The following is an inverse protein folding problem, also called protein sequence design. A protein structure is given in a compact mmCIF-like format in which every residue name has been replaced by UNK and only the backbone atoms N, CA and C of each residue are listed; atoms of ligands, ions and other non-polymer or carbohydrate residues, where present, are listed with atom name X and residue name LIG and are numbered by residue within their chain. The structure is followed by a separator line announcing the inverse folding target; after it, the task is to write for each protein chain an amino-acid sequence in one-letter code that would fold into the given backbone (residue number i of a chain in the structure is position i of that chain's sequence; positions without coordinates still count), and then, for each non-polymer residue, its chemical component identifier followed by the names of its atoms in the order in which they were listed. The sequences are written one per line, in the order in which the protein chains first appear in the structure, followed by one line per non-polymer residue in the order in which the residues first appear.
data_IF_126608213353
#
_entry.id   IF_126608213353
#
_cell.length_a   1.000
_cell.length_b   1.000
_cell.length_c   1.000
_cell.angle_alpha   90.00
_cell.angle_beta   90.00
_cell.angle_gamma   90.00
#
_symmetry.space_group_name_H-M   'P 1'
#
loop_
_entity.id
_entity.type
_entity.pdbx_description
1 polymer ?
#
# COMPACT_ATOMS: atom_id res chain seq x y z
N UNK A 1 17.70 -18.52 19.97
CA UNK A 1 17.55 -17.98 19.19
C UNK A 1 18.78 -17.01 18.87
N UNK A 2 18.67 -15.99 17.59
CA UNK A 2 20.32 -15.87 17.34
C UNK A 2 19.71 -14.33 18.36
N UNK A 3 20.71 -14.00 18.46
CA UNK A 3 20.82 -12.08 19.32
C UNK A 3 22.01 -11.69 18.38
N UNK A 4 21.83 -10.12 18.09
CA UNK A 4 22.19 -9.23 17.49
C UNK A 4 22.14 -8.22 18.71
N UNK A 5 23.40 -7.93 18.15
CA UNK A 5 23.97 -6.21 19.02
C UNK A 5 24.75 -5.06 17.50
N UNK A 6 23.99 -4.11 17.70
CA UNK A 6 23.63 -3.13 17.23
C UNK A 6 24.18 -1.75 17.54
N UNK A 7 25.74 -0.93 17.85
CA UNK A 7 25.81 -0.10 18.36
C UNK A 7 25.57 1.43 17.56
N UNK A 8 24.90 2.13 17.72
CA UNK A 8 24.92 3.49 17.33
C UNK A 8 25.16 4.86 18.34
N UNK A 9 25.95 5.64 17.63
CA UNK A 9 26.32 6.93 18.22
C UNK A 9 24.91 7.74 18.64
N UNK A 10 23.92 7.86 17.61
CA UNK A 10 22.59 8.06 18.04
C UNK A 10 21.60 7.05 17.81
N UNK A 11 20.80 6.74 18.54
CA UNK A 11 19.53 5.61 18.41
C UNK A 11 18.40 6.63 18.74
N UNK A 12 17.72 5.98 18.01
CA UNK A 12 16.39 7.17 18.10
C UNK A 12 15.52 5.61 19.22
N UNK A 13 14.67 5.99 20.18
CA UNK A 13 14.29 5.08 20.88
C UNK A 13 12.88 5.80 21.16
N UNK A 14 12.05 5.38 21.95
CA UNK A 14 10.46 5.99 22.49
C UNK A 14 10.90 5.40 23.77
N UNK A 15 10.33 6.54 24.58
CA UNK A 15 10.17 6.25 26.14
C UNK A 15 8.97 7.57 26.62
N UNK A 16 8.15 6.27 27.33
CA UNK A 16 6.95 7.06 28.16
C UNK A 16 6.13 7.66 27.16
N UNK A 17 6.17 7.46 25.59
CA UNK A 17 5.15 7.62 24.38
C UNK A 17 6.05 9.00 23.78
N UNK A 18 6.89 9.03 24.16
CA UNK A 18 7.56 10.54 23.54
C UNK A 18 8.62 9.93 22.80
N UNK A 19 9.44 10.79 21.93
CA UNK A 19 10.72 10.35 20.86
C UNK A 19 12.01 10.60 21.80
N UNK A 20 12.72 10.30 21.76
CA UNK A 20 14.14 9.95 22.76
C UNK A 20 15.50 9.99 21.61
N UNK A 21 16.44 10.81 21.61
CA UNK A 21 17.55 10.51 21.07
C UNK A 21 18.25 10.19 21.68
N UNK A 22 19.12 8.78 22.25
CA UNK A 22 19.86 8.10 23.10
C UNK A 22 21.22 8.62 22.01
N UNK A 23 22.67 8.64 23.02
CA UNK A 23 23.94 8.61 22.39
C UNK A 23 24.56 7.93 23.17
N UNK A 24 25.28 6.75 22.19
CA UNK A 24 26.38 5.76 22.66
C UNK A 24 25.59 4.67 22.95
N UNK A 25 24.42 4.36 22.43
CA UNK A 25 23.54 3.17 23.08
C UNK A 25 23.86 2.03 22.15
N UNK A 26 23.84 0.72 22.29
CA UNK A 26 23.35 -0.32 21.99
C UNK A 26 21.92 -0.71 21.90
N UNK A 27 21.61 -1.19 20.90
CA UNK A 27 20.39 -1.98 20.52
C UNK A 27 20.41 -3.63 20.45
N UNK A 28 20.15 -4.15 21.50
CA UNK A 28 19.91 -5.91 21.06
C UNK A 28 18.54 -6.25 20.77
N UNK A 29 18.39 -6.97 19.87
CA UNK A 29 17.88 -8.15 19.34
C UNK A 29 17.70 -9.36 19.63
N UNK A 30 16.57 -9.67 20.05
CA UNK A 30 16.67 -11.66 20.24
C UNK A 30 15.77 -11.89 19.96
N UNK A 31 16.24 -12.66 18.39
CA UNK A 31 15.04 -13.70 17.53
C UNK A 31 14.50 -12.15 16.63
N UNK A 32 13.34 -12.18 16.97
CA UNK A 32 12.50 -11.00 15.97
C UNK A 32 11.78 -9.78 16.90
N UNK A 33 12.31 -9.32 18.18
CA UNK A 33 12.52 -8.58 19.00
C UNK A 33 13.28 -7.82 19.50
N UNK A 34 13.24 -6.88 19.79
CA UNK A 34 14.49 -5.55 20.41
C UNK A 34 14.11 -5.84 22.07
N UNK A 35 14.94 -6.41 22.37
CA UNK A 35 15.60 -7.18 23.85
C UNK A 35 15.87 -5.86 24.83
N UNK A 36 16.69 -4.99 24.41
CA UNK A 36 17.22 -3.94 25.09
C UNK A 36 17.63 -2.95 24.33
N UNK A 37 17.44 -1.57 25.05
CA UNK A 37 18.50 -0.46 25.05
C UNK A 37 19.32 0.26 25.58
N UNK A 38 20.79 -0.26 25.33
CA UNK A 38 21.22 -0.09 26.98
C UNK A 38 22.85 0.84 26.34
N UNK A 39 23.49 1.27 27.55
CA UNK A 39 24.96 1.88 26.97
C UNK A 39 25.70 1.12 27.03
N UNK A 40 25.61 -0.35 28.20
CA UNK A 40 26.28 -0.99 27.93
C UNK A 40 26.52 -2.12 27.20
N UNK A 41 27.78 -2.59 26.36
CA UNK A 41 27.46 -3.75 25.40
C UNK A 41 27.37 -4.83 25.83
N UNK A 42 25.99 -5.36 25.08
CA UNK A 42 25.42 -6.36 25.26
C UNK A 42 26.48 -7.96 24.65
N UNK A 43 26.13 -8.89 25.07
CA UNK A 43 26.90 -10.21 24.46
C UNK A 43 25.84 -10.22 23.39
N UNK A 44 26.11 -10.83 22.58
CA UNK A 44 25.10 -10.96 21.58
C UNK A 44 26.00 -12.35 20.14
N UNK A 45 25.78 -12.92 19.58
CA UNK A 45 26.03 -13.77 18.21
C UNK A 45 26.30 -12.90 17.22
N UNK A 46 26.24 -12.02 16.76
CA UNK A 46 26.27 -10.83 16.07
C UNK A 46 26.68 -9.64 16.47
N UNK A 47 27.71 -9.02 16.10
CA UNK A 47 27.97 -7.66 16.91
C UNK A 47 28.18 -6.50 15.09
N UNK A 48 27.25 -5.43 15.29
CA UNK A 48 27.53 -4.39 14.54
C UNK A 48 27.94 -3.39 15.16
N UNK A 49 29.12 -2.96 15.47
CA UNK A 49 29.66 -2.13 15.70
C UNK A 49 29.85 -0.84 15.36
N UNK A 50 29.27 0.40 14.35
CA UNK A 50 29.36 0.99 14.15
C UNK A 50 29.51 2.59 14.15
N UNK A 51 30.47 3.07 14.67
CA UNK A 51 30.38 4.23 15.17
C UNK A 51 29.78 5.45 14.15
N UNK A 52 29.79 6.56 14.67
CA UNK A 52 29.39 7.56 13.82
C UNK A 52 27.72 7.38 13.10
N UNK A 53 27.20 6.43 13.55
CA UNK A 53 25.85 5.86 12.95
C UNK A 53 24.67 6.40 13.60
N UNK A 54 23.56 6.76 12.98
CA UNK A 54 22.48 6.78 13.56
C UNK A 54 21.37 5.79 13.45
N UNK A 55 21.23 4.90 14.17
CA UNK A 55 20.11 3.57 14.21
C UNK A 55 18.98 4.16 14.28
N UNK A 56 17.56 3.91 13.41
CA UNK A 56 16.47 3.81 13.79
C UNK A 56 15.85 2.54 13.81
N UNK A 57 14.13 2.60 13.81
CA UNK A 57 13.55 1.79 13.91
C UNK A 57 13.34 1.80 12.25
N UNK A 58 13.00 0.44 11.53
CA UNK A 58 12.70 0.40 9.88
C UNK A 58 11.75 1.17 9.46
N UNK A 59 12.03 2.50 8.35
CA UNK A 59 11.08 2.87 7.87
C UNK A 59 9.67 2.35 7.30
N UNK A 60 8.44 3.38 7.55
CA UNK A 60 6.95 2.67 7.33
C UNK A 60 6.38 3.31 5.65
N UNK A 61 6.20 2.71 4.78
CA UNK A 61 6.01 3.14 3.57
C UNK A 61 4.16 2.68 3.26
N UNK A 62 3.53 4.02 3.78
CA UNK A 62 2.28 3.81 4.20
C UNK A 62 1.65 3.51 2.66
N UNK A 63 2.21 3.43 1.48
CA UNK A 63 1.32 3.50 0.39
C UNK A 63 3.03 3.68 -0.74
N UNK A 64 2.41 2.42 -1.91
CA UNK A 64 3.75 2.08 -2.79
C UNK A 64 2.86 1.57 -3.94
N UNK A 65 3.27 1.51 -5.07
CA UNK A 65 2.82 0.43 -5.79
C UNK A 65 4.30 -0.28 -6.68
N UNK A 66 5.13 -1.19 -6.12
CA UNK A 66 6.03 -1.83 -6.44
C UNK A 66 6.08 -2.52 -7.83
N UNK A 67 4.70 -3.31 -8.42
CA UNK A 67 4.86 -3.57 -9.73
C UNK A 67 4.34 -2.50 -10.59
N UNK A 68 3.73 -1.55 -10.23
CA UNK A 68 3.40 -0.61 -11.31
C UNK A 68 4.13 0.38 -11.77
N UNK A 69 5.24 0.68 -10.70
CA UNK A 69 6.55 1.22 -11.10
C UNK A 69 7.31 1.49 -11.52
N UNK A 70 7.67 0.06 -11.27
CA UNK A 70 8.58 -0.77 -12.64
C UNK A 70 8.41 -0.21 -14.21
N UNK A 71 7.56 -0.79 -14.54
CA UNK A 71 6.33 -0.77 -15.34
C UNK A 71 5.65 0.86 -15.90
N UNK A 72 5.76 1.63 -15.29
CA UNK A 72 5.43 2.78 -14.97
C UNK A 72 6.14 3.77 -15.74
N UNK A 73 7.36 3.83 -15.10
CA UNK A 73 8.56 4.57 -15.32
C UNK A 73 9.52 5.11 -16.35
N UNK A 74 9.13 4.13 -17.23
CA UNK A 74 9.23 4.56 -19.05
C UNK A 74 8.75 5.18 -19.18
N UNK A 75 6.93 5.87 -18.92
CA UNK A 75 6.24 6.80 -19.73
C UNK A 75 5.48 7.77 -18.69
N UNK A 76 6.17 8.06 -17.35
CA UNK A 76 4.85 8.67 -17.02
C UNK A 76 5.36 10.16 -16.60
N UNK A 77 6.94 10.79 -17.52
CA UNK A 77 7.17 11.86 -17.83
C UNK A 77 6.56 12.72 -18.67
N UNK A 78 6.48 12.21 -19.57
CA UNK A 78 5.76 12.75 -20.91
C UNK A 78 3.86 13.44 -21.13
N UNK A 79 3.79 13.14 -19.80
CA UNK A 79 2.45 13.63 -19.68
C UNK A 79 1.64 14.70 -19.47
N UNK A 80 2.94 15.79 -19.21
CA UNK A 80 2.84 17.16 -19.08
C UNK A 80 2.24 17.73 -20.32
N UNK A 81 1.43 18.45 -20.14
CA UNK A 81 0.23 19.27 -21.17
C UNK A 81 -0.56 18.78 -21.82
N UNK A 82 -1.30 17.64 -21.51
CA UNK A 82 -2.99 17.15 -21.83
C UNK A 82 -3.83 18.33 -21.45
N UNK A 83 -4.22 18.56 -23.01
CA UNK A 83 -5.20 19.56 -22.59
C UNK A 83 -6.72 19.44 -22.10
N UNK A 84 -6.83 18.04 -21.73
CA UNK A 84 -8.35 17.26 -21.05
C UNK A 84 -8.14 16.94 -19.77
N UNK A 85 -8.73 17.51 -18.36
CA UNK A 85 -8.92 17.16 -17.14
C UNK A 85 -9.07 15.81 -16.84
N UNK A 86 -8.43 14.81 -17.42
CA UNK A 86 -8.50 13.48 -17.31
C UNK A 86 -7.01 13.13 -16.45
N UNK A 87 -7.14 12.16 -15.37
CA UNK A 87 -6.02 11.76 -14.53
C UNK A 87 -5.39 10.86 -15.86
N UNK A 88 -3.66 11.45 -15.81
CA UNK A 88 -2.48 10.15 -16.29
C UNK A 88 -2.82 8.99 -15.80
N UNK A 89 -3.30 8.59 -13.92
CA UNK A 89 -3.53 7.37 -13.43
C UNK A 89 -4.52 6.53 -14.25
N UNK A 90 -5.47 7.36 -15.23
CA UNK A 90 -6.67 6.24 -15.43
C UNK A 90 -6.83 6.17 -17.05
N UNK A 91 -5.96 7.08 -17.95
CA UNK A 91 -5.58 6.95 -18.78
C UNK A 91 -4.07 5.96 -19.85
N UNK A 92 -2.98 6.07 -18.46
CA UNK A 92 -1.70 5.64 -19.00
C UNK A 92 -1.51 4.90 -17.88
N UNK A 93 -1.75 4.88 -16.86
CA UNK A 93 -0.92 4.08 -15.22
C UNK A 93 -1.95 2.75 -15.55
N UNK A 94 -3.28 2.67 -15.28
CA UNK A 94 -3.81 1.47 -14.84
C UNK A 94 -3.52 0.46 -16.60
N UNK A 95 -3.96 1.43 -17.69
CA UNK A 95 -4.19 0.03 -18.62
C UNK A 95 -2.38 -0.34 -18.88
N UNK A 96 -1.50 0.48 -18.69
CA UNK A 96 -0.35 0.19 -19.46
C UNK A 96 0.55 -0.68 -18.53
N UNK A 97 0.06 -0.60 -17.20
CA UNK A 97 0.20 -1.94 -16.00
C UNK A 97 -0.25 -3.14 -15.98
N UNK A 98 -1.61 -2.87 -16.37
CA UNK A 98 -2.40 -4.28 -16.47
C UNK A 98 -1.85 -4.70 -17.69
N UNK A 99 -1.60 -3.73 -18.98
CA UNK A 99 -0.78 -4.47 -20.07
C UNK A 99 0.32 -5.26 -19.80
N UNK A 100 1.38 -4.59 -18.74
CA UNK A 100 2.28 -5.40 -18.04
C UNK A 100 2.16 -6.27 -17.90
N UNK A 101 1.35 -6.56 -17.19
CA UNK A 101 0.96 -8.01 -16.18
C UNK A 101 0.57 -8.79 -17.36
N UNK A 102 -0.37 -8.75 -18.30
CA UNK A 102 -0.96 -9.43 -19.46
C UNK A 102 0.08 -10.20 -20.28
N UNK A 103 1.11 -9.36 -20.40
CA UNK A 103 2.53 -9.86 -21.76
C UNK A 103 3.52 -10.33 -20.51
N UNK A 104 3.79 -10.30 -19.60
CA UNK A 104 5.17 -10.59 -18.62
C UNK A 104 4.54 -12.34 -17.97
N UNK A 105 5.35 -12.93 -18.72
CA UNK A 105 5.29 -14.25 -17.78
C UNK A 105 5.63 -14.11 -16.24
N UNK A 106 4.42 -15.44 -15.50
CA UNK A 106 4.72 -15.61 -14.17
C UNK A 106 6.40 -15.39 -13.06
N UNK A 107 7.17 -15.32 -13.92
CA UNK A 107 8.61 -15.37 -13.67
C UNK A 107 9.16 -13.89 -13.86
N UNK A 108 8.62 -13.05 -14.72
CA UNK A 108 8.91 -11.71 -15.25
C UNK A 108 8.25 -11.25 -14.38
N UNK A 109 6.93 -11.41 -13.77
CA UNK A 109 6.43 -10.57 -12.72
C UNK A 109 7.09 -10.49 -11.37
N UNK A 110 7.39 -12.06 -11.24
CA UNK A 110 7.72 -12.13 -9.71
C UNK A 110 9.57 -11.52 -9.64
N UNK A 111 10.09 -11.30 -10.87
CA UNK A 111 11.23 -10.30 -11.14
C UNK A 111 11.08 -9.08 -10.50
N UNK A 112 9.51 -8.68 -11.67
CA UNK A 112 9.41 -7.06 -11.64
C UNK A 112 8.85 -6.93 -10.11
N UNK A 113 8.25 -7.56 -9.59
CA UNK A 113 8.00 -7.27 -7.77
C UNK A 113 8.75 -7.46 -6.80
N UNK A 114 9.71 -8.64 -7.07
CA UNK A 114 11.28 -8.35 -5.90
C UNK A 114 11.99 -7.02 -6.46
N UNK A 115 11.77 -6.40 -7.31
CA UNK A 115 12.85 -5.18 -7.52
C UNK A 115 12.15 -3.94 -6.99
N UNK A 116 10.99 -4.09 -6.63
CA UNK A 116 10.10 -3.12 -6.35
C UNK A 116 10.26 -3.32 -5.34
N UNK A 117 9.90 -4.67 -4.44
CA UNK A 117 10.99 -4.38 -2.62
C UNK A 117 11.40 -4.43 -2.53
N UNK A 118 12.87 -4.92 -3.46
CA UNK A 118 14.40 -4.23 -3.15
C UNK A 118 14.64 -2.91 -2.69
N UNK A 119 14.06 -2.12 -4.16
CA UNK A 119 14.07 -0.28 -3.71
C UNK A 119 13.46 -0.13 -2.45
N UNK A 120 12.25 -0.67 -1.77
CA UNK A 120 12.12 0.14 -0.67
C UNK A 120 12.96 -0.78 0.68
N UNK A 121 13.14 -2.27 0.53
CA UNK A 121 14.70 -2.29 1.40
C UNK A 121 15.91 -1.81 1.35
N UNK A 122 16.20 -1.40 0.79
CA UNK A 122 17.83 -0.19 -0.05
C UNK A 122 17.20 0.89 0.67
N UNK A 123 15.62 1.39 0.50
CA UNK A 123 15.53 2.77 0.69
C UNK A 123 15.06 2.94 2.45
N UNK A 124 15.46 1.65 3.43
CA UNK A 124 15.13 1.39 4.95
C UNK A 124 13.63 1.55 5.02
N UNK A 125 13.06 0.67 4.04
CA UNK A 125 11.88 0.87 4.55
C UNK A 125 11.50 -0.88 4.97
N UNK A 126 11.03 -0.90 5.80
CA UNK A 126 10.57 -2.65 6.56
C UNK A 126 9.42 -3.02 6.51
N UNK A 127 8.51 -2.07 6.09
CA UNK A 127 7.08 -2.04 5.97
C UNK A 127 6.55 -1.39 5.15
N UNK A 128 5.69 -2.14 4.45
CA UNK A 128 4.97 -1.17 3.48
C UNK A 128 3.88 -1.48 3.27
N UNK A 129 2.23 -0.77 2.95
CA UNK A 129 1.52 -0.96 2.39
C UNK A 129 1.29 -0.64 1.29
N UNK A 130 0.69 -1.79 0.56
CA UNK A 130 1.07 -2.12 -1.54
C UNK A 130 -0.33 -2.14 -2.06
N UNK A 131 -1.08 -1.02 -2.05
CA UNK A 131 -2.40 -0.62 -3.12
C UNK A 131 -1.87 -1.36 -4.61
N UNK A 132 -2.62 -2.54 -5.04
CA UNK A 132 -2.50 -2.90 -6.22
C UNK A 132 -3.60 -3.80 -7.17
N UNK A 133 -3.84 -4.20 -8.36
CA UNK A 133 -4.41 -4.73 -8.75
C UNK A 133 -3.93 -6.19 -9.71
N UNK A 134 -2.82 -5.63 -10.36
CA UNK A 134 -2.44 -6.71 -10.87
C UNK A 134 -1.35 -7.35 -10.61
N UNK A 135 -0.70 -8.97 -10.99
CA UNK A 135 -0.11 -9.86 -10.46
C UNK A 135 0.25 -9.97 -9.11
N UNK A 136 -0.96 -10.10 -8.68
CA UNK A 136 -1.14 -10.27 -7.08
C UNK A 136 -1.04 -11.57 -6.35
N UNK A 137 -0.32 -12.76 -6.94
CA UNK A 137 0.11 -13.62 -6.30
C UNK A 137 1.65 -13.41 -6.46
N UNK A 138 2.20 -13.09 -7.16
CA UNK A 138 3.65 -12.70 -7.07
C UNK A 138 4.21 -12.03 -6.24
N UNK A 139 3.05 -10.81 -5.90
CA UNK A 139 3.30 -9.74 -5.41
C UNK A 139 3.71 -10.67 -3.77
N UNK A 140 2.68 -10.96 -3.21
CA UNK A 140 2.08 -11.88 -1.83
C UNK A 140 3.63 -12.37 -1.84
N UNK A 141 3.91 -13.47 -2.86
CA UNK A 141 4.87 -14.34 -2.81
C UNK A 141 6.31 -13.71 -2.84
N UNK A 142 7.21 -12.67 -3.80
CA UNK A 142 7.46 -11.99 -3.41
C UNK A 142 8.25 -11.42 -2.14
N UNK A 143 6.67 -10.84 -1.65
CA UNK A 143 7.00 -10.60 0.01
C UNK A 143 7.21 -10.84 1.09
N UNK A 144 6.97 -12.17 0.67
CA UNK A 144 6.82 -13.51 2.16
C UNK A 144 8.30 -13.80 1.79
N UNK A 145 9.13 -14.37 0.98
CA UNK A 145 10.35 -14.64 -0.05
C UNK A 145 11.49 -13.75 0.41
N UNK A 146 10.90 -11.88 -0.02
CA UNK A 146 11.91 -11.20 1.10
C UNK A 146 12.31 -10.52 1.95
N UNK A 147 11.09 -11.08 2.75
CA UNK A 147 11.16 -10.87 4.32
C UNK A 147 10.51 -9.62 4.47
N UNK A 148 9.78 -8.66 3.76
CA UNK A 148 9.45 -7.30 4.53
C UNK A 148 8.24 -7.29 4.72
N UNK A 149 7.60 -6.53 5.93
CA UNK A 149 6.27 -6.46 6.33
C UNK A 149 5.29 -5.90 5.73
N UNK A 150 4.46 -6.89 4.96
CA UNK A 150 3.92 -6.53 3.51
C UNK A 150 1.89 -6.50 4.09
N UNK A 151 1.80 -5.31 4.09
CA UNK A 151 -0.04 -5.03 3.99
C UNK A 151 -0.29 -4.85 2.99
N UNK A 152 -0.47 -6.16 1.92
CA UNK A 152 -1.17 -5.94 0.49
C UNK A 152 -2.73 -5.73 0.51
N UNK A 153 -2.94 -4.78 -0.51
CA UNK A 153 -4.34 -4.18 -0.38
C UNK A 153 -4.81 -4.11 -2.06
N UNK A 154 -5.06 -5.32 -2.16
CA UNK A 154 -5.61 -5.64 -3.26
C UNK A 154 -7.26 -4.41 -3.40
N UNK A 155 -6.90 -3.96 -4.91
CA UNK A 155 -8.31 -2.96 -5.26
C UNK A 155 -9.19 -3.55 -5.55
N UNK A 156 -10.29 -2.73 -4.62
CA UNK A 156 -11.85 -3.29 -5.47
C UNK A 156 -12.45 -1.76 -5.52
N UNK A 157 -13.29 -2.72 -6.92
CA UNK A 157 -13.92 -1.14 -7.84
C UNK A 157 -15.23 -1.92 -7.79
N UNK A 158 -16.20 -0.89 -8.19
CA UNK A 158 -17.73 -0.76 -8.28
C UNK A 158 -18.20 -0.76 -9.59
N UNK A 159 -16.85 -0.61 -10.67
CA UNK A 159 -16.94 -0.19 -12.20
C UNK A 159 -15.79 -1.03 -12.81
N UNK A 160 -16.27 -1.50 -14.10
CA UNK A 160 -15.77 -2.38 -14.64
C UNK A 160 -14.34 -1.61 -15.57
N UNK A 161 -13.44 -3.00 -16.22
CA UNK A 161 -12.61 -2.01 -16.75
C UNK A 161 -12.63 -0.67 -17.67
N UNK A 162 -11.93 0.19 -17.64
CA UNK A 162 -12.18 1.46 -18.54
C UNK A 162 -11.45 1.53 -19.83
N UNK A 163 -13.14 1.83 -20.51
CA UNK A 163 -12.26 1.81 -22.00
C UNK A 163 -12.23 3.21 -22.25
N UNK A 164 -11.56 3.26 -23.13
CA UNK A 164 -11.22 4.52 -23.69
C UNK A 164 -12.22 5.01 -24.96
N UNK A 165 -12.80 5.95 -24.66
CA UNK A 165 -13.65 6.08 -26.16
C UNK A 165 -12.33 6.67 -27.57
N UNK A 166 -13.35 6.86 -28.62
CA UNK A 166 -12.62 7.21 -29.31
C UNK A 166 -12.29 9.03 -29.31
N UNK A 167 -12.49 10.05 -28.70
CA UNK A 167 -12.47 10.79 -28.15
C UNK A 167 -11.09 10.89 -27.04
N UNK A 168 -10.67 10.14 -26.41
CA UNK A 168 -9.84 9.70 -25.38
C UNK A 168 -10.18 9.91 -24.12
N UNK A 169 -11.82 10.44 -23.77
CA UNK A 169 -12.49 9.94 -23.09
C UNK A 169 -13.09 8.55 -22.22
N UNK A 170 -12.72 8.03 -20.63
CA UNK A 170 -12.72 6.74 -20.40
C UNK A 170 -14.03 6.72 -19.88
N UNK A 171 -14.39 5.27 -20.08
CA UNK A 171 -16.10 5.27 -19.67
C UNK A 171 -16.05 4.11 -18.98
N UNK A 172 -16.58 4.40 -17.57
CA UNK A 172 -16.22 3.22 -17.09
C UNK A 172 -17.91 2.55 -17.02
N UNK A 173 -18.14 0.84 -16.87
CA UNK A 173 -19.53 0.55 -16.64
C UNK A 173 -19.44 0.16 -15.32
N UNK A 174 -20.64 0.36 -14.59
CA UNK A 174 -20.54 0.25 -13.17
C UNK A 174 -21.27 -1.20 -13.07
N UNK A 175 -20.36 -1.94 -11.94
CA UNK A 175 -20.71 -2.61 -11.27
C UNK A 175 -20.95 -3.33 -9.97
N UNK A 176 -21.58 -3.89 -8.95
CA UNK A 176 -21.35 -3.61 -7.34
C UNK A 176 -20.14 -3.89 -6.54
N UNK A 177 -19.50 -3.91 -7.29
CA UNK A 177 -18.27 -4.92 -6.34
C UNK A 177 -17.99 -5.96 -6.09
N UNK A 178 -19.23 -6.29 -5.74
CA UNK A 178 -19.37 -8.13 -5.13
C UNK A 178 -18.49 -9.29 -5.97
N UNK A 179 -17.71 -9.05 -7.09
CA UNK A 179 -16.96 -9.78 -7.22
C UNK A 179 -15.50 -9.67 -6.80
N UNK A 180 -15.40 -8.31 -6.57
CA UNK A 180 -13.81 -7.74 -6.17
C UNK A 180 -14.05 -7.92 -4.81
N UNK A 181 -15.14 -7.73 -3.82
CA UNK A 181 -15.46 -8.26 -2.60
C UNK A 181 -14.88 -9.71 -2.48
N UNK A 182 -15.65 -10.91 -3.31
CA UNK A 182 -15.33 -12.18 -2.81
C UNK A 182 -13.60 -12.55 -3.11
N UNK A 183 -13.33 -11.50 -4.34
CA UNK A 183 -12.07 -12.06 -4.94
C UNK A 183 -11.02 -11.52 -3.38
N UNK A 184 -11.50 -10.47 -2.74
CA UNK A 184 -10.37 -10.01 -1.57
C UNK A 184 -10.98 -10.73 -0.55
N UNK A 185 -11.75 -11.67 0.16
CA UNK A 185 -11.92 -12.57 1.06
C UNK A 185 -11.42 -13.95 1.15
N UNK A 186 -10.90 -14.16 -0.28
CA UNK A 186 -10.59 -15.50 -0.59
C UNK A 186 -8.75 -15.03 -0.66
N UNK A 187 -8.42 -14.07 -1.05
CA UNK A 187 -7.01 -13.74 -0.58
C UNK A 187 -6.30 -13.72 0.82
N UNK A 188 -7.84 -13.04 1.66
CA UNK A 188 -7.39 -12.49 3.05
C UNK A 188 -7.50 -14.03 3.99
N UNK A 189 -8.25 -15.36 3.54
CA UNK A 189 -8.43 -16.25 3.68
C UNK A 189 -7.10 -16.93 3.60
N UNK A 190 -6.30 -16.12 2.51
CA UNK A 190 -5.25 -17.31 1.72
C UNK A 190 -3.89 -16.42 2.88
N UNK A 191 -3.71 -15.62 2.92
CA UNK A 191 -2.32 -14.56 2.82
C UNK A 191 -2.19 -14.23 4.51
N UNK A 192 -3.14 -13.65 5.20
CA UNK A 192 -3.36 -13.03 6.13
C UNK A 192 -2.54 -13.92 7.08
N UNK A 193 -1.54 -13.32 7.90
CA UNK A 193 -1.16 -14.01 8.96
C UNK A 193 0.25 -14.71 8.27
N UNK A 194 0.34 -15.06 7.41
CA UNK A 194 1.26 -15.78 6.31
C UNK A 194 2.79 -14.99 6.87
N UNK A 195 4.00 -16.01 6.92
CA UNK A 195 5.48 -15.38 6.97
C UNK A 195 5.70 -15.01 8.49
N UNK A 196 4.95 -15.72 9.49
CA UNK A 196 5.05 -15.71 10.57
C UNK A 196 4.61 -14.25 11.25
N UNK A 197 3.44 -13.94 10.50
CA UNK A 197 2.53 -12.56 10.81
C UNK A 197 2.91 -11.39 10.05
N UNK A 198 4.33 -11.81 8.98
CA UNK A 198 4.71 -10.44 8.35
C UNK A 198 4.18 -10.12 7.27
N UNK A 199 3.37 -10.86 6.61
CA UNK A 199 1.20 -11.14 5.59
C UNK A 199 0.72 -10.26 5.98
N UNK A 200 -0.03 -9.18 5.70
CA UNK A 200 -1.58 -9.06 6.00
C UNK A 200 -2.25 -8.30 4.89
N UNK A 201 -3.43 -8.34 5.18
CA UNK A 201 -3.78 -7.66 4.26
C UNK A 201 -4.68 -6.09 4.66
N UNK A 202 -4.88 -5.59 4.12
CA UNK A 202 -5.70 -4.69 4.08
C UNK A 202 -6.63 -3.91 3.18
N UNK A 203 -7.92 -3.66 3.58
CA UNK A 203 -8.92 -3.33 2.29
C UNK A 203 -8.47 -1.77 1.71
N UNK A 204 -8.86 -1.76 0.16
CA UNK A 204 -8.58 -0.95 -0.65
C UNK A 204 -9.32 -0.98 -1.70
N UNK A 205 -10.59 0.17 -1.65
CA UNK A 205 -11.51 0.69 -2.18
C UNK A 205 -10.64 1.55 -2.91
N UNK A 206 -10.51 1.48 -4.29
CA UNK A 206 -9.52 2.08 -5.14
C UNK A 206 -9.48 3.74 -4.78
N UNK A 207 -10.55 4.23 -5.78
CA UNK A 207 -10.63 5.71 -5.63
C UNK A 207 -12.27 6.02 -5.62
N UNK A 208 -12.93 7.38 -4.78
CA UNK A 208 -14.14 7.87 -4.81
C UNK A 208 -14.45 7.86 -5.91
N UNK A 209 -14.04 8.25 -6.93
CA UNK A 209 -14.35 8.15 -8.58
C UNK A 209 -14.95 6.33 -8.68
N UNK A 210 -14.31 5.66 -8.11
CA UNK A 210 -14.46 4.24 -9.29
C UNK A 210 -15.07 3.34 -7.92
N UNK A 211 -15.30 3.62 -6.57
CA UNK A 211 -15.90 2.70 -5.82
C UNK A 211 -17.32 3.77 -6.02
N UNK A 212 -18.56 2.95 -5.83
CA UNK A 212 -19.79 3.24 -5.67
C UNK A 212 -19.73 3.49 -4.04
N UNK A 213 -20.76 4.40 -3.45
CA UNK A 213 -21.23 5.01 -1.64
C UNK A 213 -21.60 3.03 -1.04
N UNK A 214 -21.91 2.48 -1.67
CA UNK A 214 -22.37 1.07 -1.07
C UNK A 214 -20.79 0.28 -0.74
N UNK A 215 -20.13 0.24 -2.06
CA UNK A 215 -18.95 -0.55 -1.98
C UNK A 215 -17.54 -0.28 -1.02
N UNK A 216 -17.78 1.17 -0.83
CA UNK A 216 -17.18 1.79 -0.03
C UNK A 216 -17.82 1.72 1.71
N UNK A 217 -19.32 1.57 1.89
CA UNK A 217 -19.36 1.30 2.80
C UNK A 217 -19.29 -0.30 3.44
N UNK A 218 -19.28 -1.21 2.46
CA UNK A 218 -18.92 -2.42 2.90
C UNK A 218 -17.94 -2.89 3.10
N UNK A 219 -16.87 -2.19 2.03
CA UNK A 219 -15.19 -1.98 2.40
C UNK A 219 -15.16 -1.71 3.84
N UNK A 220 -15.50 -0.62 4.31
CA UNK A 220 -15.18 0.07 5.42
C UNK A 220 -16.12 -0.76 6.99
N UNK A 221 -16.98 -1.45 6.65
CA UNK A 221 -17.47 -2.65 7.58
C UNK A 221 -16.74 -3.70 7.43
N UNK A 222 -16.07 -4.28 6.31
CA UNK A 222 -15.85 -5.94 6.49
C UNK A 222 -14.71 -5.45 7.58
N UNK A 223 -13.50 -4.32 6.80
CA UNK A 223 -12.51 -3.27 7.37
C UNK A 223 -12.59 -3.84 8.91
N UNK A 224 -13.62 -3.16 9.42
CA UNK A 224 -13.52 -2.94 10.89
C UNK A 224 -14.18 -4.62 11.89
N UNK A 225 -14.78 -4.88 10.90
CA UNK A 225 -15.42 -6.69 11.51
C UNK A 225 -14.46 -7.55 11.46
N UNK A 226 -12.92 -7.12 11.05
CA UNK A 226 -11.85 -8.31 10.69
C UNK A 226 -10.59 -7.44 11.64
N UNK A 227 -10.51 -6.13 11.82
CA UNK A 227 -9.68 -5.86 12.24
C UNK A 227 -8.35 -4.95 11.55
N UNK A 228 -8.83 -4.97 10.18
CA UNK A 228 -7.77 -4.85 9.17
C UNK A 228 -7.59 -3.18 8.81
N UNK A 229 -6.56 -2.68 8.10
CA UNK A 229 -6.52 -1.28 8.02
C UNK A 229 -7.49 -0.96 6.73
N UNK A 230 -7.65 -0.09 6.32
CA UNK A 230 -8.28 0.33 5.00
C UNK A 230 -7.43 1.85 4.57
N UNK A 231 -6.91 1.61 3.33
CA UNK A 231 -5.92 2.36 2.63
C UNK A 231 -7.43 2.84 0.46
N UNK A 232 -7.46 4.16 0.67
CA UNK A 232 -8.11 4.47 -0.49
C UNK A 232 -7.30 5.88 -1.49
N UNK A 233 -7.37 5.71 -2.53
CA UNK A 233 -7.25 7.38 -3.44
C UNK A 233 -8.61 8.25 -3.22
N UNK A 234 -7.48 9.42 -3.04
CA UNK A 234 -9.24 10.24 -2.88
C UNK A 234 -8.34 11.77 -3.30
N UNK A 235 -9.60 12.56 -4.43
CA UNK A 235 -8.97 13.76 -4.95
C UNK A 235 -7.99 13.37 -5.41
N UNK A 236 -7.48 12.85 -6.25
CA UNK A 236 -6.10 12.60 -7.40
C UNK A 236 -6.52 13.54 -8.53
N UNK A 237 -7.47 13.70 -8.84
CA UNK A 237 -7.59 14.72 -10.05
C UNK A 237 -9.17 15.51 -9.77
N UNK A 238 -8.95 16.90 -10.42
CA UNK A 238 -10.02 17.38 -10.85
C UNK A 238 -11.01 16.86 -11.10
N UNK A 239 -10.77 16.25 -12.50
CA UNK A 239 -12.14 15.22 -12.57
C UNK A 239 -13.22 14.63 -11.56
N UNK A 240 -12.28 13.66 -10.70
CA UNK A 240 -12.60 12.62 -9.77
C UNK A 240 -13.39 14.19 -8.64
N UNK A 241 -12.81 15.41 -8.45
CA UNK A 241 -13.49 15.78 -6.90
C UNK A 241 -14.71 16.47 -7.80
N UNK A 242 -15.15 17.07 -9.16
CA UNK A 242 -16.06 17.41 -10.38
C UNK A 242 -17.44 16.30 -10.18
N UNK A 243 -16.37 14.73 -10.20
CA UNK A 243 -17.59 13.76 -10.60
C UNK A 243 -18.45 13.86 -9.14
N UNK A 244 -17.05 13.58 -7.94
CA UNK A 244 -17.65 13.54 -6.70
C UNK A 244 -19.33 14.88 -6.50
N UNK A 245 -18.67 15.81 -6.65
CA UNK A 245 -19.50 16.84 -6.52
C UNK A 245 -20.31 17.28 -7.12
N UNK A 246 -20.47 16.77 -8.53
CA UNK A 246 -22.38 16.62 -9.62
C UNK A 246 -22.88 15.79 -8.78
N UNK A 247 -22.31 14.38 -8.44
CA UNK A 247 -23.13 13.10 -7.63
C UNK A 247 -23.47 13.38 -6.33
N UNK A 248 -22.97 14.52 -5.79
CA UNK A 248 -23.61 14.62 -4.05
C UNK A 248 -24.58 16.07 -4.34
N UNK A 249 -24.17 17.11 -5.52
CA UNK A 249 -25.32 17.68 -5.63
C UNK A 249 -26.63 17.11 -6.19
N UNK A 250 -26.77 15.90 -7.02
CA UNK A 250 -27.69 15.02 -7.41
C UNK A 250 -28.60 14.53 -6.02
N UNK A 251 -27.61 14.05 -5.30
CA UNK A 251 -28.11 13.29 -4.38
C UNK A 251 -28.80 13.98 -3.30
N UNK A 252 -28.26 15.18 -2.91
CA UNK A 252 -29.02 16.46 -1.90
C UNK A 252 -30.64 17.04 -2.75
N UNK A 253 -30.53 16.77 -4.18
CA UNK A 253 -31.52 17.56 -5.00
C UNK A 253 -32.67 16.33 -4.97
N UNK A 254 -32.57 14.59 -4.80
CA UNK A 254 -32.90 13.99 -4.56
C UNK A 254 -33.69 13.24 -3.03
N UNK A 255 -33.18 14.67 -2.03
CA UNK A 255 -33.20 13.91 -0.49
C UNK A 255 -32.59 12.96 0.12
N UNK A 256 -31.40 12.34 -0.66
CA UNK A 256 -30.70 11.01 -0.46
C UNK A 256 -30.04 11.44 0.65
N UNK A 257 -30.35 11.84 1.87
CA UNK A 257 -28.74 11.91 2.75
C UNK A 257 -27.81 10.91 2.55
N UNK A 258 -26.88 11.71 2.49
CA UNK A 258 -25.78 10.31 1.89
C UNK A 258 -25.00 10.70 3.73
N UNK A 259 -25.81 9.57 4.78
CA UNK A 259 -24.85 9.77 5.85
C UNK A 259 -23.56 9.71 6.16
N UNK A 260 -23.20 10.62 6.94
CA UNK A 260 -21.71 11.01 7.24
C UNK A 260 -20.31 9.80 7.92
N UNK A 261 -20.75 9.01 6.88
CA UNK A 261 -19.65 7.52 7.12
C UNK A 261 -17.83 8.29 7.47
N UNK A 262 -17.69 9.55 7.17
CA UNK A 262 -16.37 9.93 7.58
C UNK A 262 -16.07 10.71 9.00
N UNK A 263 -17.45 10.76 9.98
CA UNK A 263 -16.75 11.88 10.83
C UNK A 263 -16.96 11.24 12.38
N UNK A 264 -16.45 9.81 12.79
CA UNK A 264 -15.44 10.07 13.94
C UNK A 264 -14.44 9.88 13.95
N UNK A 265 -13.50 10.47 14.39
CA UNK A 265 -12.60 10.21 14.94
C UNK A 265 -11.84 8.67 15.38
N UNK A 266 -10.51 8.42 15.09
CA UNK A 266 -10.24 7.22 15.77
C UNK A 266 -9.48 7.07 16.89
#
# INVERSE_FOLDING_TARGET
MSTIAIFGSYVLSRKDGAQDVLRDHWVLVEGKKIAAVTRDRPRADEVYDRPGRFVLPGLLNLHNHCFSEAVARSHSEDGTGRKNNQSIVYTVLLPLTKRGADILSAEERMAVARLGILQLLKGGATTVMEPFRNSIPEMFDAAEEMGIRFYGAPYLFSTSDAKAGPDGVVQYSGDDGTADMATWDALYQRWNNRGDGRISLAMSPHATDTCGPDLLKACAARARELGVPITTHMAQSRAEVETIGKGMAAARRRNIWIGSACSRPI
#
